data_IF_559525997934
#
_entry.id   IF_559525997934
#
_cell.length_a   1.000
_cell.length_b   1.000
_cell.length_c   1.000
_cell.angle_alpha   90.00
_cell.angle_beta   90.00
_cell.angle_gamma   90.00
#
_symmetry.space_group_name_H-M   'P 1'
#
loop_
_entity.id
_entity.type
_entity.pdbx_description
1 polymer ?
#
# COMPACT_ATOMS: atom_id res chain seq x y z
N UNK A 1 22.97 10.15 23.77
CA UNK A 1 22.76 8.69 23.54
C UNK A 1 21.62 8.40 22.43
N UNK A 2 21.35 8.15 21.50
CA UNK A 2 20.31 7.65 20.48
C UNK A 2 19.78 6.48 21.26
N UNK A 3 17.94 6.78 21.90
CA UNK A 3 17.67 5.68 22.67
C UNK A 3 16.60 4.95 21.47
N UNK A 4 17.35 3.60 20.92
CA UNK A 4 16.53 2.84 20.16
C UNK A 4 15.45 2.42 20.68
N UNK A 5 14.36 2.79 20.46
CA UNK A 5 12.80 2.26 21.11
C UNK A 5 12.58 0.55 20.36
N UNK A 6 12.62 -0.13 20.91
CA UNK A 6 12.52 -1.86 20.64
C UNK A 6 10.86 -1.72 19.81
N UNK A 7 10.73 -2.72 18.55
CA UNK A 7 9.61 -2.23 18.05
C UNK A 7 8.41 -3.28 19.19
N UNK A 8 6.92 -2.94 19.04
CA UNK A 8 5.96 -3.82 19.49
C UNK A 8 5.74 -4.93 18.84
N UNK A 9 5.25 -5.69 19.63
CA UNK A 9 4.76 -7.10 18.57
C UNK A 9 4.01 -6.93 18.04
N UNK A 10 2.77 -6.46 18.51
CA UNK A 10 1.91 -5.90 17.24
C UNK A 10 2.77 -5.17 15.95
N UNK A 11 3.65 -4.34 15.73
CA UNK A 11 4.10 -3.62 14.82
C UNK A 11 4.83 -4.48 13.91
N UNK A 12 5.44 -5.25 14.54
CA UNK A 12 5.94 -6.86 13.88
C UNK A 12 4.94 -7.41 13.31
N UNK A 13 3.53 -7.67 13.84
CA UNK A 13 2.88 -8.26 13.04
C UNK A 13 2.10 -8.07 11.71
N UNK A 14 2.16 -6.48 11.98
CA UNK A 14 1.43 -5.45 10.98
C UNK A 14 2.56 -5.57 10.06
N UNK A 15 3.96 -5.70 10.59
CA UNK A 15 4.90 -5.26 8.84
C UNK A 15 5.06 -6.75 8.40
N UNK A 16 4.80 -8.18 8.98
CA UNK A 16 4.92 -9.33 8.50
C UNK A 16 3.72 -9.57 7.68
N UNK A 17 2.70 -9.16 8.30
CA UNK A 17 1.02 -9.12 7.20
C UNK A 17 1.01 -8.52 5.84
N UNK A 18 1.66 -6.63 5.99
CA UNK A 18 1.63 -6.03 5.22
C UNK A 18 2.74 -6.22 4.15
N UNK A 19 4.35 -6.91 4.47
CA UNK A 19 4.96 -7.59 3.46
C UNK A 19 4.38 -8.35 2.53
N UNK A 20 3.84 -9.85 3.24
CA UNK A 20 3.29 -10.85 2.50
C UNK A 20 2.03 -10.83 1.69
N UNK A 21 1.14 -9.49 2.20
CA UNK A 21 0.04 -9.11 1.20
C UNK A 21 0.60 -8.12 0.23
N UNK A 22 1.66 -7.81 0.29
CA UNK A 22 2.80 -6.99 -0.80
C UNK A 22 2.98 -7.43 -1.39
N UNK A 23 4.06 -8.85 -1.36
CA UNK A 23 4.65 -9.70 -2.19
C UNK A 23 3.56 -9.86 -2.55
N UNK A 24 2.54 -11.47 -2.52
CA UNK A 24 1.23 -11.79 -2.88
C UNK A 24 0.86 -11.02 -3.96
N UNK A 25 0.77 -10.33 -3.51
CA UNK A 25 -0.25 -8.99 -4.36
C UNK A 25 0.64 -8.74 -5.32
N UNK A 26 1.86 -8.17 -5.56
CA UNK A 26 2.55 -7.64 -6.54
C UNK A 26 2.78 -9.07 -7.70
N UNK A 27 3.02 -10.33 -6.90
CA UNK A 27 3.49 -11.12 -7.81
C UNK A 27 2.17 -11.97 -8.78
N UNK A 28 0.74 -11.59 -7.91
CA UNK A 28 -0.61 -11.55 -8.94
C UNK A 28 -0.67 -10.50 -9.86
N UNK A 29 -0.56 -9.17 -9.50
CA UNK A 29 -0.56 -8.28 -10.32
C UNK A 29 0.28 -8.29 -11.57
N UNK A 30 1.64 -8.33 -11.45
CA UNK A 30 2.39 -9.08 -12.10
C UNK A 30 2.29 -9.54 -13.37
N UNK A 31 1.57 -11.05 -12.66
CA UNK A 31 1.55 -12.23 -13.67
C UNK A 31 0.45 -11.50 -14.55
N UNK A 32 -0.58 -11.20 -14.43
CA UNK A 32 -2.15 -11.12 -14.60
C UNK A 32 -1.37 -9.61 -15.54
N UNK A 33 -0.78 -8.98 -15.76
CA UNK A 33 -0.45 -7.56 -16.37
C UNK A 33 0.60 -8.41 -17.39
N UNK A 34 1.35 -9.08 -17.33
CA UNK A 34 2.15 -9.24 -18.02
C UNK A 34 2.01 -10.47 -19.09
N UNK A 35 0.27 -10.75 -18.94
CA UNK A 35 -0.08 -11.61 -19.70
C UNK A 35 -0.58 -10.87 -20.83
N UNK A 36 -0.50 -11.49 -22.24
CA UNK A 36 -0.74 -10.89 -23.40
C UNK A 36 -2.06 -10.15 -23.66
N UNK A 37 -2.86 -11.65 -23.63
CA UNK A 37 -4.72 -11.12 -23.20
C UNK A 37 -4.79 -10.03 -22.32
N UNK A 38 -4.54 -9.88 -21.21
CA UNK A 38 -4.76 -8.38 -20.84
C UNK A 38 -3.86 -7.10 -20.85
N UNK A 39 -2.65 -7.61 -21.45
CA UNK A 39 -2.27 -6.18 -21.87
C UNK A 39 -3.24 -5.97 -23.29
N UNK A 40 -3.13 -6.33 -24.05
CA UNK A 40 -4.37 -6.47 -25.44
C UNK A 40 -5.70 -5.60 -24.91
N UNK A 41 -6.22 -6.07 -24.03
CA UNK A 41 -7.34 -5.96 -23.24
C UNK A 41 -7.03 -4.24 -22.40
N UNK A 42 -6.31 -3.94 -21.22
CA UNK A 42 -5.84 -2.86 -20.85
C UNK A 42 -5.68 -1.57 -22.10
N UNK A 43 -4.76 -2.14 -23.11
CA UNK A 43 -4.23 -0.81 -23.97
C UNK A 43 -5.73 -0.63 -24.86
N UNK A 44 -6.62 -1.46 -25.24
CA UNK A 44 -7.84 -0.79 -25.73
C UNK A 44 -8.92 -0.20 -24.99
N UNK A 45 -8.75 -0.69 -23.23
CA UNK A 45 -9.81 -0.03 -22.57
C UNK A 45 -9.07 1.64 -22.47
N UNK A 46 -7.75 1.68 -22.21
CA UNK A 46 -7.07 3.10 -22.09
C UNK A 46 -7.22 3.87 -23.22
N UNK A 47 -7.10 3.46 -24.27
CA UNK A 47 -7.51 3.94 -25.33
C UNK A 47 -9.14 4.53 -25.59
N UNK A 48 -9.97 4.11 -25.39
CA UNK A 48 -11.13 4.22 -24.95
C UNK A 48 -12.17 5.10 -23.93
N UNK A 49 -11.32 5.09 -22.71
CA UNK A 49 -11.22 5.95 -22.00
C UNK A 49 -10.26 7.34 -21.99
N UNK A 50 -9.07 7.29 -22.06
CA UNK A 50 -8.32 8.72 -22.83
C UNK A 50 -8.43 9.13 -24.11
N UNK A 51 -8.69 8.40 -24.69
CA UNK A 51 -8.61 8.37 -26.64
C UNK A 51 -7.31 9.21 -26.47
N UNK A 52 -6.15 8.06 -26.00
CA UNK A 52 -5.00 8.29 -26.31
C UNK A 52 -4.57 6.63 -26.30
N UNK A 53 -3.55 6.29 -28.02
CA UNK A 53 -2.59 5.33 -28.10
C UNK A 53 -1.76 5.10 -26.98
N UNK A 54 -1.38 4.12 -26.29
CA UNK A 54 0.14 3.79 -25.21
C UNK A 54 0.64 2.60 -26.29
N UNK A 55 1.82 3.34 -26.40
CA UNK A 55 2.73 2.02 -26.89
C UNK A 55 3.43 1.13 -26.07
N UNK A 56 4.14 -0.04 -25.99
CA UNK A 56 4.42 -1.35 -25.10
C UNK A 56 5.37 -0.80 -24.37
N UNK A 57 6.16 0.60 -24.68
CA UNK A 57 7.27 1.31 -23.39
C UNK A 57 6.35 1.78 -22.44
N UNK A 58 5.00 2.72 -22.86
CA UNK A 58 4.55 2.99 -21.83
C UNK A 58 3.33 2.10 -21.11
N UNK A 59 2.79 0.86 -21.80
CA UNK A 59 2.45 -0.14 -20.80
C UNK A 59 3.30 -0.26 -20.01
N UNK A 60 4.47 -1.07 -19.74
CA UNK A 60 5.49 -1.49 -18.93
C UNK A 60 5.87 -0.66 -17.91
N UNK A 61 5.99 0.98 -18.12
CA UNK A 61 6.35 1.99 -17.70
C UNK A 61 4.76 2.29 -16.19
N UNK A 62 3.70 2.30 -16.90
CA UNK A 62 2.52 2.46 -15.96
C UNK A 62 3.07 0.83 -15.29
N UNK A 63 2.83 -0.44 -15.66
CA UNK A 63 3.19 -1.45 -14.91
C UNK A 63 4.73 -1.55 -13.92
N UNK A 64 5.12 -0.76 -14.15
CA UNK A 64 6.40 -0.12 -13.36
C UNK A 64 6.11 0.78 -12.31
N UNK A 65 5.20 1.78 -12.12
CA UNK A 65 4.54 2.56 -11.00
C UNK A 65 3.84 2.34 -10.45
N UNK A 66 3.36 0.98 -10.59
CA UNK A 66 2.18 0.81 -9.78
C UNK A 66 2.86 -0.34 -9.10
N UNK A 67 3.60 -1.39 -9.72
CA UNK A 67 4.66 -1.93 -8.96
C UNK A 67 5.62 -1.40 -7.79
N UNK A 68 5.82 0.06 -7.80
CA UNK A 68 7.00 0.87 -7.19
C UNK A 68 6.01 1.21 -6.12
N UNK A 69 4.78 1.18 -6.66
CA UNK A 69 3.60 2.08 -5.56
C UNK A 69 3.43 1.03 -4.14
N UNK A 70 3.40 -0.28 -5.02
CA UNK A 70 2.81 -1.62 -3.79
C UNK A 70 3.84 -1.52 -3.26
N UNK A 71 5.32 -1.48 -3.56
CA UNK A 71 6.69 -1.80 -2.63
C UNK A 71 6.43 -0.15 -1.63
N UNK A 72 6.40 1.02 -2.17
CA UNK A 72 6.11 1.90 -0.92
C UNK A 72 5.58 1.90 0.18
N UNK A 73 4.31 1.09 0.13
CA UNK A 73 3.31 0.63 1.20
C UNK A 73 4.03 -0.06 2.27
N UNK A 74 4.89 -1.20 1.60
CA UNK A 74 5.87 -2.00 2.62
C UNK A 74 7.13 -1.43 2.76
N UNK A 75 7.73 -0.34 2.35
CA UNK A 75 8.45 0.62 2.84
C UNK A 75 7.82 1.17 3.81
N UNK A 76 6.91 2.12 4.34
CA UNK A 76 6.00 3.24 4.80
C UNK A 76 6.15 2.15 6.17
N UNK A 77 5.28 0.94 6.12
CA UNK A 77 5.56 -0.19 6.80
C UNK A 77 6.81 -0.39 7.61
N UNK A 78 7.65 -0.77 7.01
CA UNK A 78 9.49 -0.51 7.90
C UNK A 78 9.88 0.58 9.00
N UNK A 79 9.30 1.61 8.07
CA UNK A 79 9.64 3.01 8.22
C UNK A 79 8.79 2.83 9.93
N UNK A 80 7.44 2.28 9.89
CA UNK A 80 6.67 2.39 11.24
C UNK A 80 7.62 1.11 12.30
N UNK A 81 7.96 0.52 11.58
CA UNK A 81 8.74 -0.74 12.68
C UNK A 81 9.46 0.08 13.28
N UNK A 82 10.27 0.58 12.14
CA UNK A 82 11.39 1.47 13.61
C UNK A 82 10.96 2.90 13.97
N UNK A 83 9.86 2.75 14.47
CA UNK A 83 8.93 3.79 15.47
C UNK A 83 8.65 4.84 14.64
N UNK A 84 9.39 5.20 13.46
CA UNK A 84 9.21 6.45 12.66
C UNK A 84 8.05 6.97 12.30
N UNK A 85 7.41 8.19 12.53
CA UNK A 85 5.92 8.22 12.06
C UNK A 85 5.70 8.88 10.60
N UNK A 86 6.86 8.97 10.06
CA UNK A 86 6.39 9.50 8.26
C UNK A 86 6.49 8.25 7.62
N UNK A 87 6.54 6.85 8.30
CA UNK A 87 6.48 5.75 7.36
C UNK A 87 4.66 5.75 7.53
N UNK A 88 4.16 6.43 8.38
CA UNK A 88 2.32 6.14 7.90
C UNK A 88 2.16 6.83 7.16
N UNK A 89 2.52 8.16 6.66
CA UNK A 89 2.52 8.83 5.57
C UNK A 89 2.45 8.27 4.28
N UNK A 90 3.79 7.31 4.32
CA UNK A 90 4.37 6.20 2.96
C UNK A 90 4.02 5.48 2.81
N UNK A 91 2.62 4.97 4.48
CA UNK A 91 2.18 3.43 4.11
C UNK A 91 0.38 4.00 3.47
N UNK A 92 -0.17 4.91 3.79
CA UNK A 92 -1.24 5.56 3.95
C UNK A 92 -1.66 6.48 2.16
N UNK A 93 -0.82 7.10 1.41
CA UNK A 93 -0.62 8.00 0.96
C UNK A 93 -0.16 6.80 -0.45
N UNK A 94 0.15 5.68 -1.13
CA UNK A 94 0.23 4.82 -1.93
C UNK A 94 -0.47 4.08 -1.73
N UNK A 95 -1.45 3.81 -0.67
CA UNK A 95 -2.59 2.76 -0.44
C UNK A 95 -3.65 3.11 -1.15
N UNK A 96 -3.93 5.23 -0.72
CA UNK A 96 -5.06 5.12 -1.09
C UNK A 96 -5.38 5.73 -3.27
N UNK A 97 -3.64 6.18 -3.51
CA UNK A 97 -3.37 6.44 -4.64
C UNK A 97 -3.91 4.84 -5.43
N UNK A 98 -3.48 3.77 -4.78
CA UNK A 98 -3.73 2.45 -5.21
C UNK A 98 -5.05 2.18 -5.50
N UNK A 99 -5.58 2.36 -4.37
CA UNK A 99 -7.02 2.62 -4.36
C UNK A 99 -7.66 2.25 -5.50
N UNK A 100 -7.54 4.05 -5.18
CA UNK A 100 -8.26 4.92 -6.62
C UNK A 100 -8.11 4.04 -8.14
N UNK A 101 -6.40 4.06 -8.46
CA UNK A 101 -5.97 3.39 -9.40
C UNK A 101 -7.13 2.16 -9.97
N UNK A 102 -7.05 0.80 -8.79
CA UNK A 102 -7.63 0.06 -9.07
C UNK A 102 -9.11 0.19 -9.17
N UNK A 103 -9.80 0.58 -8.61
CA UNK A 103 -10.92 1.31 -8.86
C UNK A 103 -11.09 2.07 -9.53
N UNK A 104 -10.58 2.91 -10.51
CA UNK A 104 -10.69 3.26 -12.17
C UNK A 104 -10.45 2.36 -13.05
N UNK A 105 -9.42 1.29 -12.82
CA UNK A 105 -9.04 -0.15 -13.38
C UNK A 105 -9.97 -1.04 -13.71
N UNK A 106 -10.81 -1.48 -12.68
CA UNK A 106 -11.87 -2.43 -12.46
C UNK A 106 -12.96 -2.04 -13.06
N UNK A 107 -13.64 -0.33 -12.75
CA UNK A 107 -14.87 -0.01 -13.04
C UNK A 107 -14.81 0.17 -14.38
N UNK A 108 -13.75 -0.01 -15.50
CA UNK A 108 -13.61 0.49 -16.66
C UNK A 108 -13.56 -1.28 -17.45
N UNK A 109 -13.28 -2.44 -16.38
CA UNK A 109 -13.41 -3.75 -16.88
C UNK A 109 -14.38 -4.45 -16.22
N UNK A 110 -15.46 -3.99 -15.86
CA UNK A 110 -16.75 -4.14 -15.47
C UNK A 110 -17.74 -5.46 -16.24
N UNK A 111 -16.85 -6.62 -15.76
CA UNK A 111 -17.89 -7.82 -16.32
C UNK A 111 -17.69 -9.08 -15.60
N UNK A 112 -19.12 -9.45 -14.79
CA UNK A 112 -19.33 -10.31 -13.94
C UNK A 112 -18.88 -10.53 -12.53
N UNK A 113 -17.75 -10.81 -12.36
CA UNK A 113 -17.22 -11.16 -10.89
C UNK A 113 -16.19 -10.45 -9.75
N UNK A 114 -15.73 -8.80 -10.85
CA UNK A 114 -14.81 -8.19 -10.13
C UNK A 114 -15.47 -7.11 -8.72
N UNK A 115 -16.77 -7.52 -8.79
CA UNK A 115 -17.58 -6.87 -7.27
C UNK A 115 -17.02 -7.48 -6.01
N UNK A 116 -16.63 -9.00 -5.53
CA UNK A 116 -17.01 -9.43 -4.69
C UNK A 116 -14.63 -9.09 -4.21
N UNK A 117 -14.08 -9.17 -5.08
CA UNK A 117 -12.87 -9.14 -5.23
C UNK A 117 -12.54 -7.47 -4.72
N UNK A 118 -13.23 -6.17 -5.59
CA UNK A 118 -13.00 -5.08 -5.17
C UNK A 118 -13.57 -5.00 -3.37
N UNK A 119 -14.39 -5.55 -2.73
CA UNK A 119 -15.10 -5.25 -1.51
C UNK A 119 -14.11 -5.87 -0.62
N UNK A 120 -13.43 -7.06 -0.99
CA UNK A 120 -11.96 -7.42 -0.40
C UNK A 120 -10.92 -6.93 -0.63
N UNK A 121 -10.27 -6.40 -1.43
CA UNK A 121 -9.25 -5.77 -1.31
C UNK A 121 -9.86 -4.12 -0.99
N UNK A 122 -10.59 -3.26 -1.15
CA UNK A 122 -11.25 -2.09 -0.50
C UNK A 122 -11.26 -2.49 1.06
N UNK A 123 -12.13 -3.57 1.73
CA UNK A 123 -12.11 -4.20 2.87
C UNK A 123 -11.51 -4.05 3.41
N UNK A 124 -10.16 -5.20 2.83
CA UNK A 124 -8.22 -5.31 3.54
C UNK A 124 -7.71 -4.11 3.48
N UNK A 125 -8.19 -3.23 2.51
CA UNK A 125 -6.97 -2.08 2.72
C UNK A 125 -7.62 -1.24 3.58
N UNK A 126 -8.51 -0.54 4.21
CA UNK A 126 -9.44 -0.27 4.87
C UNK A 126 -9.15 -0.79 6.68
N UNK A 127 -9.14 -2.06 6.36
CA UNK A 127 -8.98 -2.49 7.81
C UNK A 127 -7.38 -2.51 8.09
N UNK A 128 -6.30 -2.22 7.04
CA UNK A 128 -5.09 -2.30 7.82
C UNK A 128 -4.79 -0.80 7.87
N UNK A 129 -5.50 0.57 7.21
CA UNK A 129 -5.50 1.66 7.44
C UNK A 129 -5.95 1.51 8.83
N UNK A 130 -7.07 1.25 9.83
CA UNK A 130 -7.33 1.50 10.77
C UNK A 130 -6.20 0.81 12.08
N UNK A 131 -5.38 -0.56 11.17
CA UNK A 131 -4.62 -0.57 12.41
C UNK A 131 -3.11 0.19 12.24
N UNK A 132 -2.71 0.59 11.41
CA UNK A 132 -2.28 1.12 11.07
C UNK A 132 -2.12 2.72 11.54
N UNK A 133 -3.09 3.10 12.05
CA UNK A 133 -3.66 4.26 12.66
C UNK A 133 -3.66 4.15 13.62
N UNK A 134 -4.21 3.41 14.70
CA UNK A 134 -3.58 2.61 15.72
C UNK A 134 -2.60 2.44 16.22
N UNK A 135 -1.44 1.74 15.55
CA UNK A 135 -0.07 1.73 15.73
C UNK A 135 0.48 3.24 16.05
N UNK A 136 0.26 4.31 15.16
CA UNK A 136 0.85 5.58 14.79
C UNK A 136 0.48 5.94 16.06
N UNK A 137 -0.75 6.00 16.78
CA UNK A 137 -1.12 6.81 17.93
C UNK A 137 -0.75 5.81 19.08
N UNK A 138 -0.22 4.40 18.95
CA UNK A 138 0.54 3.82 20.40
C UNK A 138 1.64 4.19 20.22
N UNK A 139 2.36 4.79 19.39
CA UNK A 139 4.00 4.89 19.19
C UNK A 139 4.11 6.52 19.87
N UNK A 140 3.05 7.22 19.42
CA UNK A 140 2.89 8.79 19.82
C UNK A 140 2.82 9.03 21.38
N UNK A 141 1.91 8.00 21.94
CA UNK A 141 1.84 7.79 23.33
C UNK A 141 2.89 7.20 24.09
N UNK A 142 3.70 6.44 23.54
CA UNK A 142 4.68 5.86 24.14
C UNK A 142 5.78 6.40 23.95
N UNK A 143 5.91 7.64 23.06
CA UNK A 143 7.18 8.78 22.80
C UNK A 143 6.88 9.84 23.94
N UNK A 144 5.41 9.95 24.51
CA UNK A 144 4.79 10.79 25.72
C UNK A 144 5.28 10.29 26.45
N UNK A 145 5.11 9.34 26.85
CA UNK A 145 5.61 8.76 28.31
C UNK A 145 6.76 8.68 28.46
N UNK A 146 8.16 8.55 27.37
CA UNK A 146 9.02 8.27 27.54
C UNK A 146 9.65 9.43 27.89
N UNK A 147 9.10 10.59 27.07
CA UNK A 147 9.47 11.94 27.51
C UNK A 147 9.60 13.09 28.61
N UNK A 148 8.60 12.39 29.63
CA UNK A 148 7.32 12.42 30.61
C UNK A 148 8.38 11.99 31.94
N UNK A 149 9.12 10.70 31.48
CA UNK A 149 9.85 9.92 32.89
C UNK A 149 11.20 10.28 32.66
N UNK A 150 11.83 10.97 31.51
CA UNK A 150 13.18 11.27 31.29
C UNK A 150 13.42 12.68 31.80
N UNK A 151 12.67 13.53 32.23
CA UNK A 151 12.93 14.94 32.68
C UNK A 151 12.92 14.35 34.60
N UNK A 152 14.00 14.84 35.16
CA UNK A 152 13.77 14.65 37.04
C UNK A 152 12.61 15.51 37.28
N UNK A 153 12.12 15.46 38.06
CA UNK A 153 11.24 16.26 38.92
C UNK A 153 12.36 16.73 39.50
N UNK A 154 12.20 18.03 39.48
CA UNK A 154 13.23 19.35 39.87
C UNK A 154 12.71 19.67 41.07
#
# INVERSE_FOLDING_TARGET
MKIKMKPSVYMIVLFALTSLATIGGLYKYLTWMLATENEVMFKLMYKRAAKVEISDSQYLLIIAIVAVFMLMKSFGSFFMLRSKTWGYVLYILPNLILAGIMGIIMSVIAIGDWTNTMLAIGGGTLAFIVAYTIALILLIKKRGAFRKNSVPEA
#
